data_IF_229930079183
#
_entry.id   IF_229930079183
#
_cell.length_a   1.000
_cell.length_b   1.000
_cell.length_c   1.000
_cell.angle_alpha   90.00
_cell.angle_beta   90.00
_cell.angle_gamma   90.00
#
_symmetry.space_group_name_H-M   'P 1'
#
loop_
_entity.id
_entity.type
_entity.pdbx_description
1 polymer ?
#
# COMPACT_ATOMS: atom_id res chain seq x y z
N UNK A 1 -0.38 1.52 -7.33
CA UNK A 1 -0.80 1.38 -5.41
C UNK A 1 -2.73 2.40 -5.54
N UNK A 2 -2.06 3.52 -5.65
CA UNK A 2 -3.28 4.85 -5.10
C UNK A 2 -4.40 3.98 -5.80
N UNK A 3 -4.42 4.20 -7.40
CA UNK A 3 -5.73 3.66 -8.18
C UNK A 3 -6.56 2.85 -7.33
N UNK A 4 -6.03 1.58 -7.45
CA UNK A 4 -6.28 0.16 -7.18
C UNK A 4 -7.13 0.34 -6.04
N UNK A 5 -6.58 1.67 -4.93
CA UNK A 5 -7.18 1.61 -3.50
C UNK A 5 -8.45 2.40 -3.43
N UNK A 6 -8.47 3.36 -4.61
CA UNK A 6 -9.54 3.90 -4.45
C UNK A 6 -10.53 3.14 -5.52
N UNK A 7 -10.24 2.19 -6.36
CA UNK A 7 -11.25 1.97 -6.61
C UNK A 7 -11.77 0.19 -6.02
N UNK A 8 -10.60 -0.38 -4.86
CA UNK A 8 -11.77 -1.51 -3.86
C UNK A 8 -12.45 -0.88 -3.39
N UNK A 9 -13.39 -1.77 -2.89
CA UNK A 9 -14.39 -2.22 -2.09
C UNK A 9 -13.47 -1.98 -0.38
N UNK A 10 -14.58 -1.42 0.64
CA UNK A 10 -13.87 -1.07 1.81
C UNK A 10 -13.87 -2.83 2.12
N UNK A 11 -14.33 -3.87 2.06
CA UNK A 11 -13.90 -5.38 2.09
C UNK A 11 -13.28 -5.89 1.95
N UNK A 12 -12.19 -5.29 0.94
CA UNK A 12 -11.26 -6.03 -0.13
C UNK A 12 -9.86 -5.02 0.66
N UNK A 13 -9.64 -3.77 0.55
CA UNK A 13 -8.97 -3.05 1.36
C UNK A 13 -8.78 -3.91 3.31
N UNK A 14 -9.42 -3.84 3.70
CA UNK A 14 -9.95 -4.50 5.05
C UNK A 14 -9.39 -6.15 5.41
N UNK A 15 -9.53 -6.92 4.43
CA UNK A 15 -9.21 -7.84 4.39
C UNK A 15 -7.35 -7.90 3.65
N UNK A 16 -7.46 -6.97 2.79
CA UNK A 16 -5.90 -7.14 2.98
C UNK A 16 -4.96 -6.33 4.04
N UNK A 17 -5.67 -5.29 4.64
CA UNK A 17 -4.98 -4.86 6.12
C UNK A 17 -4.44 -5.39 6.99
N UNK A 18 -5.87 -7.03 7.29
CA UNK A 18 -6.05 -7.75 8.50
C UNK A 18 -4.34 -8.32 7.87
N UNK A 19 -4.35 -8.88 6.75
CA UNK A 19 -3.42 -9.66 6.85
C UNK A 19 -1.90 -9.65 7.21
N UNK A 20 -2.14 -8.14 6.21
CA UNK A 20 -0.44 -7.73 6.33
C UNK A 20 0.08 -6.99 7.11
N UNK A 21 -1.11 -6.08 7.89
CA UNK A 21 -0.92 -5.22 9.02
C UNK A 21 0.48 -6.04 10.18
N UNK A 22 -1.01 -7.38 10.65
CA UNK A 22 -0.01 -8.06 11.61
C UNK A 22 1.58 -8.50 11.33
N UNK A 23 2.14 -8.61 9.61
CA UNK A 23 3.44 -8.90 9.39
C UNK A 23 4.50 -8.24 8.95
N UNK A 24 3.65 -6.75 9.35
CA UNK A 24 4.61 -5.42 8.57
C UNK A 24 5.89 -5.38 9.16
N UNK A 25 6.35 -5.52 10.53
CA UNK A 25 7.05 -5.67 11.55
C UNK A 25 8.76 -6.27 11.14
N UNK A 26 8.19 -7.96 10.84
CA UNK A 26 8.74 -9.05 10.35
C UNK A 26 9.07 -8.65 9.18
N UNK A 27 8.31 -8.25 8.19
CA UNK A 27 8.47 -8.28 7.09
C UNK A 27 9.52 -6.80 7.09
N UNK A 28 9.36 -5.37 7.62
CA UNK A 28 10.75 -4.43 7.46
C UNK A 28 12.11 -5.81 8.19
N UNK A 29 11.82 -5.57 9.27
CA UNK A 29 12.81 -6.57 10.05
C UNK A 29 13.78 -7.57 8.79
N UNK A 30 12.92 -8.07 8.09
CA UNK A 30 13.78 -9.06 6.63
C UNK A 30 14.13 -7.97 5.74
N UNK A 31 13.58 -7.20 5.64
CA UNK A 31 14.42 -5.85 4.42
C UNK A 31 15.39 -5.35 4.93
N UNK A 32 15.70 -5.11 5.80
CA UNK A 32 16.67 -4.55 6.86
C UNK A 32 17.84 -5.32 6.79
N UNK A 33 17.98 -6.56 6.41
CA UNK A 33 19.39 -7.58 6.37
C UNK A 33 19.72 -7.21 4.61
N UNK A 34 19.19 -6.39 4.00
CA UNK A 34 19.81 -5.86 2.32
C UNK A 34 20.55 -4.56 2.28
N UNK A 35 21.41 -4.31 1.94
CA UNK A 35 21.78 -3.52 1.42
C UNK A 35 21.29 -2.27 0.93
N UNK A 36 21.31 -0.77 0.98
CA UNK A 36 20.24 -0.46 0.61
C UNK A 36 20.94 0.48 -0.70
N UNK A 37 22.35 0.61 -0.61
CA UNK A 37 22.90 0.72 -1.76
C UNK A 37 22.67 -0.06 -3.40
N UNK A 38 22.66 -0.95 -2.73
CA UNK A 38 22.63 -2.13 -4.22
C UNK A 38 20.87 -2.68 -4.30
N UNK A 39 20.53 -2.53 -5.17
CA UNK A 39 19.30 -3.26 -5.83
C UNK A 39 18.51 -4.36 -5.26
N UNK A 40 17.74 -4.58 -4.39
CA UNK A 40 16.89 -5.43 -3.75
C UNK A 40 16.41 -6.35 -4.42
N UNK A 41 16.86 -7.84 -4.26
CA UNK A 41 16.53 -9.01 -5.19
C UNK A 41 14.91 -8.82 -5.12
N UNK A 42 14.17 -9.36 -6.24
CA UNK A 42 12.66 -9.07 -6.94
C UNK A 42 11.76 -9.72 -5.70
N UNK A 43 11.94 -10.60 -5.40
CA UNK A 43 11.36 -11.36 -4.25
C UNK A 43 10.96 -10.05 -2.93
N UNK A 44 12.41 -9.60 -2.60
CA UNK A 44 12.47 -8.54 -1.30
C UNK A 44 12.17 -7.49 -1.63
N UNK A 45 12.07 -6.81 -3.31
CA UNK A 45 11.89 -5.57 -3.93
C UNK A 45 10.18 -5.82 -3.82
N UNK A 46 9.53 -6.75 -3.93
CA UNK A 46 8.06 -6.85 -4.22
C UNK A 46 7.20 -6.74 -2.79
N UNK A 47 8.12 -7.48 -1.45
CA UNK A 47 7.86 -7.90 -0.24
C UNK A 47 8.08 -6.00 0.41
N UNK A 48 8.94 -5.14 -0.10
CA UNK A 48 8.75 -3.75 0.44
C UNK A 48 7.62 -3.40 -0.56
N UNK A 49 7.44 -3.44 -2.13
CA UNK A 49 6.40 -3.01 -2.59
C UNK A 49 5.16 -2.97 -1.91
N UNK A 50 5.02 -4.62 -1.06
CA UNK A 50 3.46 -4.82 -0.49
C UNK A 50 3.52 -4.13 1.00
N UNK A 51 4.59 -3.75 1.63
CA UNK A 51 4.48 -2.69 2.60
C UNK A 51 4.27 -1.29 2.37
N UNK A 52 4.89 -0.72 1.15
CA UNK A 52 4.10 0.60 0.20
C UNK A 52 2.53 0.76 -0.03
N UNK A 53 2.70 -0.60 -0.25
CA UNK A 53 0.51 -0.33 -0.48
C UNK A 53 0.09 -0.66 1.18
N UNK A 54 0.40 -1.26 2.23
CA UNK A 54 0.08 -1.21 3.42
C UNK A 54 -0.15 0.90 3.84
N UNK A 55 0.75 0.85 3.99
CA UNK A 55 0.72 2.54 4.01
C UNK A 55 -0.50 3.28 3.65
N UNK A 56 -0.68 2.89 2.13
CA UNK A 56 -2.04 3.53 1.49
C UNK A 56 -3.36 3.53 2.19
N UNK A 57 -3.07 1.82 2.15
CA UNK A 57 -4.16 1.45 2.76
C UNK A 57 -4.68 1.74 4.15
N UNK A 58 -3.53 1.89 5.11
CA UNK A 58 -3.85 2.23 6.22
C UNK A 58 -4.82 3.33 7.04
N UNK A 59 -4.54 4.45 6.16
CA UNK A 59 -5.18 5.47 5.93
C UNK A 59 -6.82 5.83 5.71
N UNK A 60 -7.03 4.85 5.10
CA UNK A 60 -8.59 4.20 4.64
C UNK A 60 -9.33 3.59 5.33
N UNK A 61 -8.65 2.49 6.52
CA UNK A 61 -9.22 1.65 7.12
C UNK A 61 -9.03 2.38 8.31
N UNK A 62 -8.20 3.08 9.03
CA UNK A 62 -7.70 3.68 10.36
C UNK A 62 -8.16 4.99 9.93
N UNK A 63 -8.10 5.66 9.38
CA UNK A 63 -8.42 7.54 9.45
C UNK A 63 -9.94 7.62 8.72
N UNK A 64 -10.16 7.09 7.41
CA UNK A 64 -10.92 7.38 6.79
C UNK A 64 -12.63 6.94 6.99
N UNK A 65 -12.09 5.49 7.34
CA UNK A 65 -13.00 4.48 6.95
C UNK A 65 -14.22 4.13 5.91
N UNK A 66 -13.05 4.75 4.99
CA UNK A 66 -14.27 4.60 3.42
C UNK A 66 -12.92 4.72 2.18
N UNK A 67 -13.13 4.12 0.83
CA UNK A 67 -11.87 4.01 0.02
C UNK A 67 -11.06 5.03 -0.33
N UNK A 68 -12.00 6.17 -0.23
CA UNK A 68 -11.84 7.24 -1.12
C UNK A 68 -11.61 8.75 -0.15
N UNK A 69 -10.89 9.66 0.05
CA UNK A 69 -11.13 10.88 1.27
C UNK A 69 -12.12 11.59 0.76
N UNK A 70 -13.04 12.11 1.95
CA UNK A 70 -13.93 12.72 1.90
C UNK A 70 -13.65 14.14 1.30
N UNK A 71 -14.42 15.10 0.58
CA UNK A 71 -14.16 15.94 -0.64
C UNK A 71 -12.62 16.31 -1.02
N UNK A 72 -11.87 14.45 -1.32
CA UNK A 72 -10.85 14.84 -2.59
C UNK A 72 -11.50 15.16 -3.98
N UNK A 73 -11.09 16.22 -4.41
CA UNK A 73 -11.54 16.30 -6.06
C UNK A 73 -11.35 14.93 -6.85
N UNK A 74 -12.36 15.40 -7.79
CA UNK A 74 -12.62 14.33 -8.73
C UNK A 74 -11.74 14.26 -9.61
N UNK A 75 -10.87 14.91 -10.21
CA UNK A 75 -10.18 15.19 -11.59
C UNK A 75 -8.91 13.91 -11.46
N UNK A 76 -8.83 13.40 -12.65
CA UNK A 76 -8.04 12.28 -13.13
C UNK A 76 -6.95 13.15 -14.54
N UNK A 77 -5.76 12.94 -14.25
CA UNK A 77 -4.99 13.69 -15.54
C UNK A 77 -4.64 12.37 -15.85
N UNK A 78 -5.09 12.31 -17.17
CA UNK A 78 -4.52 11.38 -18.12
C UNK A 78 -3.07 11.61 -19.12
N UNK A 79 -2.04 11.29 -19.15
CA UNK A 79 -1.14 11.71 -20.08
C UNK A 79 -1.53 11.24 -21.37
N UNK A 80 -1.64 12.15 -22.32
CA UNK A 80 -1.59 12.07 -24.08
C UNK A 80 -0.81 11.77 -24.48
N UNK A 81 -0.01 10.92 -25.16
CA UNK A 81 0.36 10.96 -26.24
C UNK A 81 2.09 11.31 -26.38
#
# INVERSE_FOLDING_TARGET
>A
RYVKRVNSSMDQIQAFYDLVFPRAEEAVAYIDKFDYSEPLPGDVANLRNLLYSLITVSLAVELWKQPRVKHSANTILTRLS
#
